data_IF_320700500376
#
_entry.id   IF_320700500376
#
_cell.length_a   1.000
_cell.length_b   1.000
_cell.length_c   1.000
_cell.angle_alpha   90.00
_cell.angle_beta   90.00
_cell.angle_gamma   90.00
#
_symmetry.space_group_name_H-M   'P 1'
#
loop_
_entity.id
_entity.type
_entity.pdbx_description
1 polymer ?
#
# COMPACT_ATOMS: atom_id res chain seq x y z
N UNK A 1 -7.67 33.19 25.85
CA UNK A 1 -6.33 33.79 25.01
C UNK A 1 -6.68 33.13 23.29
N UNK A 2 -5.78 34.23 22.19
CA UNK A 2 -6.36 34.17 21.01
C UNK A 2 -5.13 33.07 20.31
N UNK A 3 -5.51 32.23 19.50
CA UNK A 3 -4.36 31.55 18.62
C UNK A 3 -5.23 31.37 16.87
N UNK A 4 -4.28 31.94 16.48
CA UNK A 4 -4.77 32.61 14.75
C UNK A 4 -4.50 31.76 14.14
N UNK A 5 -5.07 31.25 13.55
CA UNK A 5 -5.68 29.87 12.74
C UNK A 5 -5.63 30.68 11.31
N UNK A 6 -4.45 30.39 10.44
CA UNK A 6 -4.22 30.79 9.19
C UNK A 6 -4.08 29.37 8.40
N UNK A 7 -5.61 29.17 7.70
CA UNK A 7 -5.72 27.81 7.02
C UNK A 7 -5.55 28.91 5.56
N UNK A 8 -4.63 27.60 4.75
CA UNK A 8 -4.54 28.57 2.95
C UNK A 8 -5.41 27.83 2.51
N UNK A 9 -6.51 28.20 2.16
CA UNK A 9 -7.43 27.42 0.56
C UNK A 9 -6.84 27.68 0.09
N UNK A 10 -6.70 26.81 -0.98
CA UNK A 10 -6.20 27.08 -2.57
C UNK A 10 -6.43 25.86 -3.39
N UNK A 11 -8.14 25.74 -3.61
CA UNK A 11 -8.38 26.09 -5.14
C UNK A 11 -7.80 25.20 -6.23
N UNK A 12 -8.67 24.21 -6.31
CA UNK A 12 -9.59 23.53 -7.11
C UNK A 12 -9.50 24.46 -8.45
N UNK A 13 -8.94 23.33 -9.27
CA UNK A 13 -9.98 23.56 -10.82
C UNK A 13 -8.85 22.09 -11.77
N UNK A 14 -10.53 21.63 -12.21
CA UNK A 14 -10.47 20.39 -12.87
C UNK A 14 -10.39 20.87 -14.79
N UNK A 15 -10.45 19.96 -15.77
CA UNK A 15 -10.41 19.71 -16.65
C UNK A 15 -10.19 20.69 -17.76
N UNK A 16 -9.31 20.08 -18.88
CA UNK A 16 -9.77 20.29 -20.30
C UNK A 16 -7.93 19.71 -21.03
N UNK A 17 -8.69 18.98 -21.88
CA UNK A 17 -7.59 18.30 -23.10
C UNK A 17 -7.76 18.71 -24.50
N UNK A 18 -7.28 19.51 -25.34
CA UNK A 18 -6.08 18.52 -26.01
C UNK A 18 -4.90 18.97 -26.56
N UNK A 19 -4.03 18.58 -27.16
CA UNK A 19 -2.94 18.03 -28.21
C UNK A 19 -2.18 19.31 -28.69
N UNK A 20 -1.17 19.80 -28.10
CA UNK A 20 0.14 20.14 -29.18
C UNK A 20 1.28 20.51 -29.23
N UNK A 21 2.18 19.80 -29.05
CA UNK A 21 3.93 20.55 -29.49
C UNK A 21 4.39 21.90 -28.87
N UNK A 22 5.06 21.89 -27.71
CA UNK A 22 6.33 22.94 -27.86
C UNK A 22 7.59 21.84 -27.04
N UNK A 23 8.54 21.71 -28.00
CA UNK A 23 10.00 21.05 -27.64
C UNK A 23 10.14 21.89 -25.64
N UNK A 24 9.11 21.76 -24.59
CA UNK A 24 9.78 22.24 -23.46
C UNK A 24 11.04 21.21 -23.24
N UNK A 25 12.21 21.92 -23.32
CA UNK A 25 13.25 21.37 -22.04
C UNK A 25 13.17 21.85 -20.86
N UNK A 26 12.07 21.15 -20.56
CA UNK A 26 12.31 20.84 -18.62
C UNK A 26 13.50 20.28 -18.89
N UNK A 27 14.32 21.12 -17.82
CA UNK A 27 15.38 20.49 -16.84
C UNK A 27 15.01 19.18 -16.49
N UNK A 28 15.29 17.96 -17.12
CA UNK A 28 15.05 16.48 -16.62
C UNK A 28 16.49 16.90 -15.50
N UNK A 29 15.73 17.61 -14.39
CA UNK A 29 16.72 17.32 -12.51
C UNK A 29 17.19 15.74 -12.50
N UNK A 30 18.38 15.50 -13.41
CA UNK A 30 18.68 13.98 -13.33
C UNK A 30 18.76 14.34 -11.48
N UNK A 31 18.10 12.93 -10.85
CA UNK A 31 18.00 12.50 -9.57
C UNK A 31 19.84 12.38 -9.21
N UNK A 32 20.34 13.20 -8.24
CA UNK A 32 21.58 13.33 -7.93
C UNK A 32 21.89 11.90 -7.79
N UNK A 33 23.31 10.69 -8.27
CA UNK A 33 23.81 9.86 -8.15
C UNK A 33 23.42 9.02 -6.37
N UNK A 34 22.48 8.11 -6.26
CA UNK A 34 22.21 7.69 -4.94
C UNK A 34 23.54 7.09 -4.67
N UNK A 35 24.25 7.55 -3.50
CA UNK A 35 25.15 6.78 -3.18
C UNK A 35 24.86 5.01 -2.71
N UNK A 36 25.71 4.33 -2.83
CA UNK A 36 25.68 2.81 -2.64
C UNK A 36 24.95 2.93 -1.26
N UNK A 37 25.63 3.69 -0.45
CA UNK A 37 24.59 3.76 1.04
C UNK A 37 23.35 4.08 1.07
N UNK A 38 22.99 5.25 0.51
CA UNK A 38 21.56 5.70 0.23
C UNK A 38 20.16 4.45 -0.43
N UNK A 39 20.84 3.76 -1.48
CA UNK A 39 20.61 2.92 -2.35
C UNK A 39 20.30 1.67 -0.97
N UNK A 40 20.96 1.37 -0.30
CA UNK A 40 21.43 0.49 0.74
C UNK A 40 20.07 0.40 1.71
N UNK A 41 19.88 1.52 2.13
CA UNK A 41 18.93 2.25 3.32
C UNK A 41 17.41 2.16 2.54
N UNK A 42 17.52 2.70 1.22
CA UNK A 42 16.11 2.56 0.59
C UNK A 42 15.42 1.08 0.41
N UNK A 43 16.45 0.35 -0.08
CA UNK A 43 16.26 -1.27 -0.29
C UNK A 43 15.31 -1.88 0.92
N UNK A 44 16.15 -1.53 2.45
CA UNK A 44 16.01 -1.94 3.64
C UNK A 44 15.19 -1.55 3.59
N UNK A 45 14.62 -0.30 3.61
CA UNK A 45 12.55 0.37 4.34
C UNK A 45 12.19 -0.46 3.19
N UNK A 46 11.92 -0.43 1.89
CA UNK A 46 11.37 -1.08 1.06
C UNK A 46 11.06 -2.75 1.53
N UNK A 47 12.07 -3.59 2.15
CA UNK A 47 11.80 -4.10 1.86
C UNK A 47 11.37 -4.81 3.80
N UNK A 48 10.80 -4.01 4.20
CA UNK A 48 10.48 -4.16 6.24
C UNK A 48 9.02 -4.04 5.45
N UNK A 49 8.77 -2.83 4.63
CA UNK A 49 7.06 -2.90 4.22
C UNK A 49 6.82 -3.74 3.54
N UNK A 50 7.25 -4.77 2.75
CA UNK A 50 6.96 -5.66 2.10
C UNK A 50 6.54 -7.13 2.66
N UNK A 51 7.35 -7.18 3.84
CA UNK A 51 7.44 -8.37 5.00
C UNK A 51 5.91 -7.70 5.79
N UNK A 52 6.33 -6.69 6.29
CA UNK A 52 4.64 -6.78 7.02
C UNK A 52 3.96 -6.57 6.36
N UNK A 53 3.48 -6.00 5.11
CA UNK A 53 2.47 -6.24 3.93
C UNK A 53 2.34 -8.46 4.17
N UNK A 54 3.55 -8.83 4.04
CA UNK A 54 2.94 -10.39 3.44
C UNK A 54 2.64 -11.10 4.84
N UNK A 55 3.59 -10.59 6.22
CA UNK A 55 3.14 -11.27 7.67
C UNK A 55 1.74 -10.64 7.79
N UNK A 56 1.47 -9.61 7.55
CA UNK A 56 -0.33 -9.19 7.77
C UNK A 56 -1.66 -10.38 7.59
N UNK A 57 -0.94 -10.76 5.85
CA UNK A 57 -1.84 -11.46 5.01
C UNK A 57 -1.68 -13.13 5.34
N UNK A 58 -0.57 -13.39 5.94
CA UNK A 58 0.01 -14.47 6.49
C UNK A 58 -0.83 -14.83 7.92
N UNK A 59 -1.04 -13.45 8.57
CA UNK A 59 -1.66 -13.69 9.62
C UNK A 59 -3.03 -13.98 9.79
N UNK A 60 -3.85 -13.46 8.94
CA UNK A 60 -5.02 -13.46 8.61
C UNK A 60 -5.43 -14.69 7.91
N UNK A 61 -4.50 -15.03 7.18
CA UNK A 61 -4.68 -16.57 6.81
C UNK A 61 -4.46 -17.78 8.23
N UNK A 62 -4.02 -17.53 9.39
CA UNK A 62 -3.36 -18.46 10.28
C UNK A 62 -4.98 -18.07 11.46
N UNK A 63 -5.18 -16.79 11.14
CA UNK A 63 -6.14 -16.56 12.12
C UNK A 63 -7.18 -17.62 11.64
N UNK A 64 -7.66 -17.60 10.19
CA UNK A 64 -8.43 -18.60 9.05
C UNK A 64 -8.50 -20.01 9.62
N UNK A 65 -7.06 -20.48 9.91
CA UNK A 65 -6.78 -22.20 10.38
C UNK A 65 -5.71 -22.51 9.03
N UNK A 66 -5.03 -21.72 8.25
CA UNK A 66 -4.10 -22.01 7.78
C UNK A 66 -2.80 -22.14 8.40
N UNK A 67 -1.87 -22.90 8.88
CA UNK A 67 -0.52 -22.89 9.41
C UNK A 67 -0.18 -23.96 9.77
N UNK A 68 1.03 -24.51 10.35
CA UNK A 68 1.29 -25.75 11.01
C UNK A 68 0.75 -26.32 11.53
N UNK A 69 -0.08 -25.81 12.50
CA UNK A 69 -0.73 -26.49 13.51
C UNK A 69 -1.96 -27.56 12.68
N UNK A 70 -2.64 -27.06 11.52
CA UNK A 70 -3.16 -27.83 11.16
C UNK A 70 -2.38 -29.37 10.44
N UNK A 71 -3.20 -30.20 10.06
CA UNK A 71 -2.80 -32.21 9.74
C UNK A 71 -2.36 -31.45 8.18
N UNK A 72 -0.91 -31.14 7.47
CA UNK A 72 -0.59 -31.72 6.51
C UNK A 72 -1.77 -31.82 5.14
N UNK A 73 -2.52 -32.82 5.08
CA UNK A 73 -3.80 -33.66 4.35
C UNK A 73 -4.44 -32.39 4.11
N UNK A 74 -4.72 -31.53 5.01
CA UNK A 74 -5.58 -30.50 5.11
C UNK A 74 -4.99 -29.03 4.00
N UNK A 75 -3.97 -28.89 4.39
CA UNK A 75 -3.48 -28.05 4.01
C UNK A 75 -4.13 -27.02 2.83
N UNK A 76 -4.61 -28.09 1.73
CA UNK A 76 -5.19 -27.13 0.33
C UNK A 76 -6.71 -26.49 0.48
N UNK A 77 -7.16 -27.41 1.50
CA UNK A 77 -8.60 -27.21 1.66
C UNK A 77 -8.54 -25.94 3.09
N UNK A 78 -7.65 -26.43 4.01
CA UNK A 78 -7.87 -24.93 4.59
C UNK A 78 -7.62 -23.67 4.09
N UNK A 79 -6.34 -23.68 3.32
CA UNK A 79 -6.15 -22.42 2.23
C UNK A 79 -6.72 -22.03 1.98
N UNK A 80 -8.05 -22.82 0.78
CA UNK A 80 -9.24 -22.40 0.14
C UNK A 80 -10.11 -21.29 1.20
N UNK A 81 -10.53 -22.17 2.18
CA UNK A 81 -11.42 -21.63 3.82
C UNK A 81 -11.05 -20.43 4.16
N UNK A 82 -9.52 -20.52 4.34
CA UNK A 82 -9.01 -19.11 4.99
C UNK A 82 -8.77 -17.61 3.89
N UNK A 83 -8.75 -17.86 2.79
CA UNK A 83 -9.24 -16.85 1.99
C UNK A 83 -10.18 -16.33 1.67
N UNK A 84 -11.68 -17.52 1.36
CA UNK A 84 -12.70 -17.38 1.65
C UNK A 84 -13.22 -16.37 2.90
N UNK A 85 -12.86 -17.07 4.34
CA UNK A 85 -12.88 -15.66 5.56
C UNK A 85 -12.35 -14.47 5.67
N UNK A 86 -11.40 -14.39 4.87
CA UNK A 86 -10.19 -13.35 5.15
C UNK A 86 -10.92 -12.28 4.15
N UNK A 87 -11.39 -12.76 3.29
CA UNK A 87 -12.46 -11.96 2.32
C UNK A 87 -13.65 -11.56 2.75
N UNK A 88 -14.37 -12.28 3.39
CA UNK A 88 -15.67 -12.20 4.30
C UNK A 88 -15.58 -11.09 5.38
N UNK A 89 -14.09 -11.43 6.08
CA UNK A 89 -13.71 -10.64 7.16
C UNK A 89 -13.31 -9.44 6.37
N UNK A 90 -13.06 -8.82 5.47
CA UNK A 90 -12.23 -7.54 4.85
C UNK A 90 -13.65 -6.70 4.55
N UNK A 91 -14.72 -7.32 4.16
CA UNK A 91 -15.95 -6.76 3.58
C UNK A 91 -16.40 -6.38 4.96
N UNK A 92 -16.92 -7.59 5.99
CA UNK A 92 -17.72 -6.86 7.03
C UNK A 92 -16.79 -5.72 8.04
N UNK A 93 -15.45 -5.68 7.44
CA UNK A 93 -14.47 -4.72 8.47
C UNK A 93 -15.11 -2.94 8.07
N UNK A 94 -15.14 -3.24 6.04
CA UNK A 94 -15.54 -1.92 5.32
C UNK A 94 -16.91 -1.30 5.96
N UNK A 95 -16.79 0.23 6.58
CA UNK A 95 -17.92 0.70 7.07
C UNK A 95 -18.92 0.51 5.46
N UNK A 96 -20.25 0.42 5.82
CA UNK A 96 -21.29 0.53 4.35
C UNK A 96 -20.84 1.76 3.78
N UNK A 97 -21.06 1.99 2.30
CA UNK A 97 -21.16 3.28 1.84
C UNK A 97 -22.10 4.02 2.52
N UNK A 98 -21.93 5.24 2.57
CA UNK A 98 -23.11 6.35 3.47
C UNK A 98 -23.47 6.78 1.96
#
# INVERSE_FOLDING_TARGET
MQVKSTVWVGALLAASLPIMVFAQDQPISTPAPVTKAQAKAARKAQSKQAREAKNAELKKLEQNGYGPQAAPQDYPQNLIRAERKAGNQDAASSPPPR
#
